data_IF_525264979829
#
_entry.id   IF_525264979829
#
_cell.length_a   1.000
_cell.length_b   1.000
_cell.length_c   1.000
_cell.angle_alpha   90.00
_cell.angle_beta   90.00
_cell.angle_gamma   90.00
#
_symmetry.space_group_name_H-M   'P 1'
#
loop_
_entity.id
_entity.type
_entity.pdbx_description
1 polymer ?
#
# COMPACT_ATOMS: atom_id res chain seq x y z
N UNK A 1 -3.98 52.25 -1.75
CA UNK A 1 -5.02 51.35 -1.42
C UNK A 1 -4.70 50.07 -2.61
N UNK A 2 -4.64 50.00 -3.89
CA UNK A 2 -4.30 48.53 -4.63
C UNK A 2 -3.61 47.59 -4.31
N UNK A 3 -2.06 48.33 -3.81
CA UNK A 3 -0.62 47.72 -3.28
C UNK A 3 -1.16 46.64 -1.86
N UNK A 4 -2.22 46.74 -0.98
CA UNK A 4 -2.29 46.27 -0.26
C UNK A 4 -3.36 44.69 -0.01
N UNK A 5 -3.97 44.96 -1.13
CA UNK A 5 -5.17 44.13 -2.01
C UNK A 5 -4.49 42.77 -2.32
N UNK A 6 -3.15 43.63 -2.89
CA UNK A 6 -2.00 42.37 -3.76
C UNK A 6 -1.70 41.96 -3.07
N UNK A 7 -0.83 41.76 -2.07
CA UNK A 7 -0.69 41.39 -0.46
C UNK A 7 -1.10 40.82 0.23
N UNK A 8 -2.56 40.91 0.37
CA UNK A 8 -3.52 40.16 1.29
C UNK A 8 -4.03 38.72 0.55
N UNK A 9 -4.12 39.32 -1.26
CA UNK A 9 -4.03 37.85 -2.26
C UNK A 9 -3.00 36.86 -2.34
N UNK A 10 -1.91 37.48 -1.91
CA UNK A 10 -0.94 36.67 -1.83
C UNK A 10 -0.74 35.66 -0.53
N UNK A 11 -0.99 36.29 0.24
CA UNK A 11 -1.08 35.30 1.47
C UNK A 11 -1.93 34.95 1.78
N UNK A 12 -3.42 34.64 1.29
CA UNK A 12 -4.04 34.12 1.14
C UNK A 12 -4.01 32.44 0.49
N UNK A 13 -2.87 33.08 -0.93
CA UNK A 13 -2.99 31.76 -0.95
C UNK A 13 -1.68 30.84 -0.80
N UNK A 14 -1.28 30.99 -0.30
CA UNK A 14 0.08 30.33 0.61
C UNK A 14 -1.07 29.34 1.89
N UNK A 15 -2.55 29.63 2.03
CA UNK A 15 -2.89 29.09 2.92
C UNK A 15 -3.50 27.56 2.44
N UNK A 16 -4.03 27.71 1.06
CA UNK A 16 -4.47 26.44 0.40
C UNK A 16 -4.20 25.63 0.66
N UNK A 17 -3.59 24.77 1.27
CA UNK A 17 -3.70 23.26 1.49
C UNK A 17 -4.58 22.19 0.73
N UNK A 18 -4.15 21.96 -0.54
CA UNK A 18 -5.14 20.96 -1.27
C UNK A 18 -4.82 19.61 -1.02
N UNK A 19 -5.25 19.34 -0.10
CA UNK A 19 -5.02 17.75 -0.12
C UNK A 19 -6.08 17.09 -1.01
N UNK A 20 -5.54 16.25 -1.90
CA UNK A 20 -5.44 14.95 -2.79
C UNK A 20 -5.66 13.86 -2.37
N UNK A 21 -6.28 12.95 -1.54
CA UNK A 21 -6.26 11.50 -1.75
C UNK A 21 -6.62 10.66 -2.57
N UNK A 22 -5.95 10.09 -3.04
CA UNK A 22 -6.48 9.04 -4.18
C UNK A 22 -6.75 7.82 -3.73
N UNK A 23 -7.76 7.46 -3.99
CA UNK A 23 -8.19 5.98 -3.41
C UNK A 23 -7.78 4.93 -4.45
N UNK A 24 -6.92 4.62 -4.34
CA UNK A 24 -6.53 3.26 -5.30
C UNK A 24 -7.12 1.71 -4.82
N UNK A 25 -8.58 1.51 -5.79
CA UNK A 25 -9.43 0.30 -5.78
C UNK A 25 -8.13 -0.92 -6.15
N UNK A 26 -7.77 -1.72 -5.73
CA UNK A 26 -6.54 -2.73 -6.07
C UNK A 26 -7.50 -4.20 -5.20
N UNK A 27 -7.77 -4.98 -6.16
CA UNK A 27 -8.70 -6.40 -6.17
C UNK A 27 -7.33 -7.31 -4.85
N UNK A 28 -7.75 -7.66 -4.32
CA UNK A 28 -6.98 -9.17 -3.32
C UNK A 28 -6.34 -9.85 -4.61
N UNK A 29 -4.88 -10.39 -4.37
CA UNK A 29 -4.39 -10.96 -5.44
C UNK A 29 -4.53 -12.88 -4.83
N UNK A 30 -3.58 -12.84 -3.30
CA UNK A 30 -3.68 -13.98 -2.57
C UNK A 30 -3.30 -13.65 -1.07
N UNK A 31 -3.19 -14.43 -0.28
CA UNK A 31 -2.97 -14.53 0.92
C UNK A 31 -1.78 -15.57 1.41
N UNK A 32 -0.65 -14.58 1.85
CA UNK A 32 0.19 -15.57 1.74
C UNK A 32 1.29 -14.98 3.04
N UNK A 33 2.32 -16.02 3.92
CA UNK A 33 3.40 -15.60 4.79
C UNK A 33 4.19 -15.41 4.31
N UNK A 34 4.60 -13.97 3.74
CA UNK A 34 5.64 -13.08 2.86
C UNK A 34 5.51 -11.76 3.85
N UNK A 35 6.52 -11.71 4.30
CA UNK A 35 7.04 -10.05 4.66
C UNK A 35 8.60 -9.56 4.45
N UNK A 36 8.90 -9.20 2.79
CA UNK A 36 9.73 -8.75 2.29
C UNK A 36 10.38 -7.70 3.23
N UNK A 37 9.90 -6.82 4.10
CA UNK A 37 10.35 -5.70 4.68
C UNK A 37 10.63 -6.56 6.51
N UNK A 38 9.83 -6.80 6.72
CA UNK A 38 10.00 -7.39 8.31
C UNK A 38 10.60 -8.76 8.67
N UNK A 39 10.47 -9.26 7.71
CA UNK A 39 10.81 -11.08 7.62
C UNK A 39 11.43 -11.48 6.22
N UNK A 40 12.96 -10.49 6.16
CA UNK A 40 13.38 -10.67 4.34
C UNK A 40 13.77 -12.22 4.18
N UNK A 41 13.35 -12.73 3.19
CA UNK A 41 13.55 -14.28 2.67
C UNK A 41 12.78 -15.46 3.27
N UNK A 42 12.46 -15.24 4.49
CA UNK A 42 11.55 -16.07 4.94
C UNK A 42 9.89 -16.05 4.57
N UNK A 43 10.12 -17.49 3.95
CA UNK A 43 8.88 -17.91 3.48
C UNK A 43 7.77 -18.12 4.04
N UNK A 44 7.81 -18.57 5.53
CA UNK A 44 7.09 -18.44 6.36
C UNK A 44 7.30 -17.47 8.02
N UNK A 45 6.76 -16.93 7.97
CA UNK A 45 6.23 -15.73 9.31
C UNK A 45 5.19 -15.70 9.99
N UNK A 46 5.29 -15.72 11.18
CA UNK A 46 4.31 -15.92 11.87
C UNK A 46 3.07 -15.37 11.71
N UNK A 47 2.86 -14.86 10.66
CA UNK A 47 1.87 -13.74 10.64
C UNK A 47 1.82 -13.97 9.00
N UNK A 48 0.27 -13.62 8.31
CA UNK A 48 -0.44 -13.70 7.03
C UNK A 48 -0.56 -12.54 6.59
N UNK A 49 -0.11 -11.92 5.11
CA UNK A 49 -0.49 -10.83 4.68
C UNK A 49 -1.45 -11.18 3.59
N UNK A 50 -2.33 -9.89 3.20
CA UNK A 50 -3.01 -9.83 2.11
C UNK A 50 -2.72 -8.94 1.03
N UNK A 51 -1.89 -9.78 -0.28
CA UNK A 51 -1.72 -9.09 -1.20
C UNK A 51 -2.07 -8.67 -2.33
N UNK A 52 -2.34 -7.76 -2.47
CA UNK A 52 -2.35 -6.77 -3.89
C UNK A 52 -1.76 -5.89 -4.82
N UNK A 53 -1.79 -5.65 -6.20
CA UNK A 53 -0.59 -5.15 -6.48
C UNK A 53 -0.44 -5.63 -7.76
N UNK A 54 1.22 -5.51 -8.15
CA UNK A 54 1.37 -6.13 -8.83
C UNK A 54 1.94 -7.55 -8.81
N UNK A 55 2.68 -8.07 -9.69
CA UNK A 55 2.95 -9.54 -10.06
C UNK A 55 4.47 -10.36 -9.85
N UNK A 56 5.58 -8.87 -9.08
CA UNK A 56 6.79 -9.09 -8.92
C UNK A 56 6.82 -9.30 -7.05
N UNK A 57 5.88 -9.80 -6.10
CA UNK A 57 5.79 -9.31 -4.66
C UNK A 57 6.94 -10.55 -4.21
N UNK A 58 8.00 -10.63 -3.84
CA UNK A 58 8.71 -11.85 -3.55
C UNK A 58 9.26 -12.01 -1.88
N UNK A 59 9.49 -12.85 -1.29
CA UNK A 59 10.22 -13.37 -0.05
C UNK A 59 11.74 -12.40 -0.12
N UNK A 60 12.15 -12.24 -1.42
CA UNK A 60 13.49 -11.63 -1.41
C UNK A 60 13.24 -10.55 -1.75
N UNK A 61 12.91 -9.55 -2.08
CA UNK A 61 12.51 -7.89 -2.27
C UNK A 61 13.36 -7.20 -1.40
N UNK A 62 14.57 -6.93 -2.10
CA UNK A 62 15.21 -6.05 -1.11
C UNK A 62 15.16 -4.28 -1.29
N UNK A 63 14.85 -3.83 -0.33
CA UNK A 63 14.38 -2.40 -0.17
C UNK A 63 14.79 -1.23 -0.72
N UNK A 64 16.75 -1.69 -1.26
CA UNK A 64 17.46 -0.37 -2.03
C UNK A 64 17.60 -1.40 -3.50
N UNK A 65 17.25 -2.48 -3.88
CA UNK A 65 17.38 -3.01 -5.30
C UNK A 65 16.19 -3.40 -5.97
N UNK A 66 15.32 -4.07 -5.64
CA UNK A 66 14.32 -4.68 -6.02
C UNK A 66 13.09 -3.41 -6.54
N UNK A 67 13.13 -3.58 -8.13
CA UNK A 67 12.41 -2.34 -9.04
C UNK A 67 10.80 -3.36 -9.46
N UNK A 68 10.70 -2.80 -8.73
CA UNK A 68 8.77 -3.45 -8.79
C UNK A 68 8.23 -2.70 -9.90
N UNK A 69 8.71 -1.89 -10.91
CA UNK A 69 8.35 -1.15 -12.33
C UNK A 69 8.53 -1.95 -13.24
N UNK A 70 10.22 -1.88 -13.14
CA UNK A 70 10.53 -2.98 -14.10
C UNK A 70 10.51 -4.78 -14.38
N UNK A 71 10.19 -5.29 -13.18
CA UNK A 71 9.85 -6.83 -13.00
C UNK A 71 8.46 -6.97 -12.92
N UNK A 72 7.57 -6.02 -12.82
CA UNK A 72 6.34 -6.64 -12.85
C UNK A 72 5.42 -6.37 -14.77
N UNK A 73 4.31 -7.21 -15.24
CA UNK A 73 3.42 -7.48 -16.26
C UNK A 73 2.18 -7.17 -15.98
N UNK A 74 2.01 -6.99 -14.70
CA UNK A 74 0.61 -6.86 -14.43
C UNK A 74 0.24 -6.38 -12.75
N UNK A 75 -1.41 -5.56 -13.06
CA UNK A 75 -1.30 -5.25 -11.72
C UNK A 75 -3.36 -5.69 -10.98
N UNK A 76 -3.40 -5.52 -10.04
CA UNK A 76 -4.74 -6.01 -9.50
C UNK A 76 -5.29 -4.37 -9.33
N UNK A 77 -4.70 -3.31 -9.48
CA UNK A 77 -5.55 -1.97 -9.38
C UNK A 77 -6.43 -0.81 -10.20
N UNK A 78 -7.23 -0.57 -9.74
CA UNK A 78 -7.98 -0.21 -11.33
C UNK A 78 -7.12 1.00 -12.24
N UNK A 79 -5.97 1.57 -11.66
CA UNK A 79 -4.94 2.17 -12.21
C UNK A 79 -3.98 0.99 -12.94
N UNK A 80 -3.81 0.91 -13.94
CA UNK A 80 -2.93 -0.31 -15.16
C UNK A 80 -1.56 0.71 -14.93
N UNK A 81 -1.18 2.01 -14.69
CA UNK A 81 0.12 2.75 -14.01
C UNK A 81 0.66 2.17 -13.25
N UNK A 82 -0.53 2.17 -12.02
CA UNK A 82 -0.11 1.59 -10.66
C UNK A 82 0.97 0.07 -10.24
N UNK A 83 2.01 0.13 -10.47
CA UNK A 83 2.24 -1.08 -10.12
C UNK A 83 3.67 -1.60 -9.05
N UNK A 84 3.09 -0.72 -7.78
CA UNK A 84 3.14 -1.09 -6.52
C UNK A 84 2.78 -2.58 -6.17
N UNK A 85 3.46 -2.42 -5.04
CA UNK A 85 3.00 -3.76 -3.58
C UNK A 85 2.09 -3.62 -2.80
N UNK A 86 1.18 -3.99 -2.69
CA UNK A 86 0.57 -3.44 -1.11
C UNK A 86 0.69 -4.44 -0.58
N UNK A 87 0.90 -5.28 0.78
CA UNK A 87 0.24 -5.66 1.88
C UNK A 87 -0.03 -5.71 2.93
N UNK A 88 -1.02 -6.22 3.55
CA UNK A 88 -1.78 -5.62 4.78
C UNK A 88 -2.02 -7.05 5.66
N UNK A 89 -1.67 -7.04 7.25
CA UNK A 89 -1.48 -8.17 8.12
C UNK A 89 -3.27 -8.32 7.79
N UNK A 90 -3.19 -9.53 7.77
CA UNK A 90 -4.42 -10.43 8.12
C UNK A 90 -4.93 -10.88 9.29
N UNK A 91 -5.90 -10.19 10.24
CA UNK A 91 -5.87 -10.46 11.69
C UNK A 91 -6.95 -11.85 11.49
N UNK A 92 -7.08 -12.49 12.43
CA UNK A 92 -7.96 -13.63 12.87
C UNK A 92 -8.42 -13.66 14.56
N UNK A 93 -9.71 -13.34 14.67
CA UNK A 93 -10.23 -13.13 15.97
C UNK A 93 -10.41 -15.28 16.45
N UNK A 94 -9.88 -15.13 17.71
CA UNK A 94 -9.89 -16.51 18.45
C UNK A 94 -11.41 -16.45 19.46
N UNK A 95 -11.88 -17.35 18.96
CA UNK A 95 -13.33 -17.58 19.61
C UNK A 95 -13.44 -18.34 21.04
N UNK A 96 -13.93 -18.51 21.95
CA UNK A 96 -13.65 -18.91 23.04
C UNK A 96 -13.96 -20.76 22.81
N UNK A 97 -14.31 -21.25 21.65
CA UNK A 97 -13.98 -22.74 21.49
C UNK A 97 -12.74 -23.33 20.51
N UNK A 98 -11.81 -21.90 20.65
CA UNK A 98 -10.36 -22.32 20.16
C UNK A 98 -10.30 -22.35 18.62
N UNK A 99 -11.29 -22.36 18.22
CA UNK A 99 -11.47 -21.87 16.11
C UNK A 99 -10.96 -20.21 16.01
N UNK A 100 -10.27 -20.38 15.20
CA UNK A 100 -10.01 -19.20 14.37
C UNK A 100 -10.98 -18.24 13.56
N UNK A 101 -10.99 -17.47 13.15
CA UNK A 101 -12.06 -17.00 12.12
C UNK A 101 -11.25 -15.41 11.15
N UNK A 102 -11.26 -15.59 10.05
CA UNK A 102 -10.72 -14.26 9.81
C UNK A 102 -11.92 -12.96 10.07
N UNK A 103 -11.09 -12.20 10.00
CA UNK A 103 -11.30 -10.97 10.09
C UNK A 103 -11.77 -10.41 9.05
N UNK A 104 -13.44 -10.02 8.42
CA UNK A 104 -13.38 -9.44 6.88
C UNK A 104 -12.90 -7.85 6.91
#
# INVERSE_FOLDING_TARGET
>A
MQLNFVFALVLFAHLVDSQAIMCLACSRLSVERLDPIGNPRLESPTYLHQIAGENSFNASMDTGSHDTVGQSICTSCTFGEDVSNYWTVVLYFRVKNGTYKRVP
#
